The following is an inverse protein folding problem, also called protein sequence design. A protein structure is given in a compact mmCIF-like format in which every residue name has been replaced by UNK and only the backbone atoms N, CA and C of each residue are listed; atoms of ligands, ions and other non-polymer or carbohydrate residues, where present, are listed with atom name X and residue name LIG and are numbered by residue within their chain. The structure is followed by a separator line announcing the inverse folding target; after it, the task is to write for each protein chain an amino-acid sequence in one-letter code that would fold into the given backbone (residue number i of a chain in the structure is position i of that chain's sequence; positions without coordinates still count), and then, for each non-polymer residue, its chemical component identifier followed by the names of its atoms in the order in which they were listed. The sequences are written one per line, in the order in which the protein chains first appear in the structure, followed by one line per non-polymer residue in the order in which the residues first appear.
data_IF_306257615258
#
_entry.id   IF_306257615258
#
_cell.length_a   1.000
_cell.length_b   1.000
_cell.length_c   1.000
_cell.angle_alpha   90.00
_cell.angle_beta   90.00
_cell.angle_gamma   90.00
#
_symmetry.space_group_name_H-M   'P 1'
#
loop_
_entity.id
_entity.type
_entity.pdbx_description
1 polymer ?
#
# COMPACT_ATOMS: atom_id res chain seq x y z
N UNK A 1 -9.95 -24.18 -10.22
CA UNK A 1 -10.62 -22.90 -9.89
C UNK A 1 -10.79 -22.85 -8.44
N UNK A 2 -10.10 -21.50 -7.94
CA UNK A 2 -10.15 -20.65 -6.72
C UNK A 2 -11.33 -20.33 -6.16
N UNK A 3 -11.86 -20.90 -4.99
CA UNK A 3 -13.60 -20.37 -4.60
C UNK A 3 -13.72 -19.14 -4.37
N UNK A 4 -12.43 -18.57 -3.98
CA UNK A 4 -12.24 -17.38 -3.33
C UNK A 4 -11.34 -16.44 -3.95
N UNK A 5 -11.74 -15.31 -5.65
CA UNK A 5 -10.72 -14.45 -6.32
C UNK A 5 -10.75 -13.16 -5.88
N UNK A 6 -10.29 -12.09 -5.81
CA UNK A 6 -10.18 -10.91 -5.55
C UNK A 6 -9.13 -9.87 -6.45
N UNK A 7 -9.53 -9.12 -6.79
CA UNK A 7 -8.76 -8.23 -7.76
C UNK A 7 -8.87 -6.74 -7.04
N UNK A 8 -7.46 -5.44 -7.32
CA UNK A 8 -7.53 -4.30 -6.77
C UNK A 8 -7.98 -3.67 -7.60
N UNK A 9 -8.08 -2.31 -7.92
CA UNK A 9 -8.22 -1.45 -9.09
C UNK A 9 -8.17 -0.05 -8.02
N UNK A 10 -7.78 1.38 -8.94
CA UNK A 10 -8.39 2.49 -8.84
C UNK A 10 -7.35 3.05 -7.51
N UNK A 11 -5.96 2.17 -7.03
CA UNK A 11 -5.10 2.85 -6.37
C UNK A 11 -4.83 4.56 -6.25
N UNK A 12 -5.20 5.25 -5.31
CA UNK A 12 -5.10 6.62 -5.12
C UNK A 12 -4.29 6.81 -4.30
N UNK A 13 -3.83 7.84 -3.80
CA UNK A 13 -2.97 8.30 -2.76
C UNK A 13 -3.03 10.01 -2.53
N UNK A 14 -3.12 10.43 -1.34
CA UNK A 14 -2.92 11.62 -1.22
C UNK A 14 -2.50 11.99 -0.13
N UNK A 15 -1.72 13.42 -0.02
CA UNK A 15 -0.64 13.65 1.04
C UNK A 15 -2.09 14.58 1.85
N UNK A 16 -1.71 14.05 3.40
CA UNK A 16 -2.19 14.71 4.20
C UNK A 16 -1.26 15.06 5.54
N UNK A 17 -1.90 14.77 6.49
CA UNK A 17 -0.82 14.19 7.83
C UNK A 17 0.14 13.11 8.03
N UNK A 18 -0.25 12.49 6.65
CA UNK A 18 0.04 11.52 6.19
C UNK A 18 0.33 10.94 4.87
N UNK A 19 0.53 9.44 4.40
CA UNK A 19 -0.22 9.41 3.15
C UNK A 19 -1.52 8.45 3.21
N UNK A 20 -2.65 8.96 2.48
CA UNK A 20 -3.45 8.54 3.06
C UNK A 20 -3.91 7.77 1.53
N UNK A 21 -4.37 6.30 1.29
CA UNK A 21 -4.05 5.74 0.25
C UNK A 21 -5.45 5.09 0.07
N UNK A 22 -6.46 5.23 -1.40
CA UNK A 22 -7.28 4.06 -1.02
C UNK A 22 -7.26 3.31 -2.33
N UNK A 23 -8.00 2.07 -2.20
CA UNK A 23 -8.03 1.10 -3.44
C UNK A 23 -9.23 0.72 -3.25
N UNK A 24 -10.06 -0.11 -4.80
CA UNK A 24 -10.78 -0.73 -4.74
C UNK A 24 -11.08 -2.47 -4.32
N UNK A 25 -10.94 -3.34 -3.48
CA UNK A 25 -10.80 -4.53 -3.19
C UNK A 25 -12.83 -4.81 -4.30
N UNK A 26 -12.53 -5.96 -4.90
CA UNK A 26 -13.73 -6.61 -5.41
C UNK A 26 -13.42 -8.30 -5.37
N UNK A 27 -14.64 -8.60 -4.45
CA UNK A 27 -14.19 -10.35 -4.42
C UNK A 27 -14.99 -10.89 -6.15
N UNK A 28 -14.44 -11.51 -6.74
CA UNK A 28 -15.30 -11.67 -8.26
C UNK A 28 -14.79 -13.55 -7.84
N UNK A 29 -14.91 -13.84 -7.15
CA UNK A 29 -14.58 -15.35 -6.36
C UNK A 29 -16.58 -15.56 -6.48
N UNK A 30 -16.51 -17.27 -5.97
CA UNK A 30 -18.21 -17.67 -6.31
C UNK A 30 -18.74 -17.73 -4.39
N UNK A 31 -17.59 -17.36 -3.60
CA UNK A 31 -17.94 -17.73 -1.66
C UNK A 31 -17.35 -16.34 -1.22
N UNK A 32 -18.03 -16.21 -0.06
CA UNK A 32 -17.60 -15.02 1.14
C UNK A 32 -16.68 -15.36 1.02
N UNK A 33 -15.72 -14.53 1.54
CA UNK A 33 -14.19 -14.78 1.95
C UNK A 33 -13.43 -13.91 2.86
N UNK A 34 -12.66 -13.79 2.91
CA UNK A 34 -11.77 -12.29 3.88
C UNK A 34 -10.18 -11.81 3.37
N UNK A 35 -10.04 -11.34 2.53
CA UNK A 35 -8.65 -10.65 1.78
C UNK A 35 -8.20 -9.84 2.70
N UNK A 36 -6.85 -10.12 2.99
CA UNK A 36 -5.73 -9.13 2.89
C UNK A 36 -5.19 -8.22 2.18
N UNK A 37 -6.01 -6.63 1.77
CA UNK A 37 -5.02 -5.92 1.12
C UNK A 37 -3.25 -5.47 1.79
N UNK A 38 -2.47 -5.28 1.25
CA UNK A 38 -1.19 -4.56 1.40
C UNK A 38 -0.60 -3.86 0.78
N UNK A 39 -0.08 -2.81 1.53
CA UNK A 39 0.54 -1.50 1.09
C UNK A 39 2.25 -1.39 1.38
N UNK A 40 2.68 -1.31 -0.08
CA UNK A 40 4.11 -1.66 -0.19
C UNK A 40 4.46 -0.02 -0.27
N UNK A 41 5.61 0.27 0.45
CA UNK A 41 6.66 1.73 0.00
C UNK A 41 7.85 1.44 -0.81
N UNK A 42 8.04 1.51 -1.91
CA UNK A 42 9.35 1.86 -2.45
C UNK A 42 9.90 3.28 -2.06
N UNK A 43 11.00 3.66 -1.67
CA UNK A 43 11.54 5.01 -1.33
C UNK A 43 12.27 5.12 -2.54
N UNK A 44 12.77 6.53 -2.69
CA UNK A 44 13.98 7.46 -3.16
C UNK A 44 15.16 6.75 -3.54
N UNK A 45 15.79 6.25 -4.55
CA UNK A 45 16.84 5.73 -4.67
C UNK A 45 18.01 6.31 -3.21
N UNK A 46 18.03 7.54 -3.07
CA UNK A 46 18.76 8.34 -2.46
C UNK A 46 18.35 7.70 -0.80
N UNK A 47 17.22 7.44 -0.24
CA UNK A 47 17.07 6.95 0.98
C UNK A 47 17.90 5.77 1.20
N UNK A 48 18.49 4.94 0.35
CA UNK A 48 19.42 3.54 0.57
C UNK A 48 18.30 2.64 1.47
N UNK A 49 17.01 2.64 1.38
CA UNK A 49 16.20 1.45 2.05
C UNK A 49 15.91 0.27 0.85
N UNK A 50 15.65 -0.53 1.51
CA UNK A 50 15.36 -2.22 1.23
C UNK A 50 14.23 -1.43 -0.13
N UNK A 51 13.93 -2.29 -1.40
CA UNK A 51 13.25 -2.08 -2.42
C UNK A 51 11.93 -1.74 -2.59
N UNK A 52 10.74 -2.51 -0.95
CA UNK A 52 9.71 -2.85 -1.31
C UNK A 52 9.58 -3.17 0.76
N UNK A 53 8.81 -1.26 1.35
CA UNK A 53 8.37 -1.64 2.84
C UNK A 53 7.35 -1.92 2.78
N UNK A 54 6.60 -3.28 3.61
CA UNK A 54 4.91 -2.74 4.02
C UNK A 54 4.62 -2.05 4.90
N UNK A 55 4.31 -0.96 4.72
CA UNK A 55 3.40 -0.06 5.48
C UNK A 55 2.10 0.15 6.13
N UNK A 56 1.41 -0.46 5.59
CA UNK A 56 -0.02 -0.60 5.28
C UNK A 56 -0.64 -1.91 5.56
N UNK A 57 -1.86 -2.68 5.95
CA UNK A 57 -2.65 -3.66 5.64
C UNK A 57 -3.96 -3.42 6.15
N UNK A 58 -5.05 -4.14 5.90
CA UNK A 58 -6.39 -4.01 6.32
C UNK A 58 -7.04 -5.55 5.62
N UNK A 59 -7.47 -6.10 6.90
CA UNK A 59 -8.54 -7.03 6.15
C UNK A 59 -9.61 -6.90 6.16
N UNK A 60 -10.76 -7.06 4.80
CA UNK A 60 -11.66 -6.89 4.83
C UNK A 60 -12.37 -8.55 4.13
N UNK A 61 -13.72 -8.39 4.96
CA UNK A 61 -14.50 -9.45 4.15
C UNK A 61 -15.53 -9.28 3.04
N UNK A 62 -15.80 -9.68 2.17
CA UNK A 62 -16.45 -9.44 0.89
C UNK A 62 -17.57 -10.72 0.64
N UNK A 63 -18.88 -10.48 0.70
CA UNK A 63 -19.53 -11.49 -0.22
C UNK A 63 -19.26 -11.44 -2.26
N UNK A 64 -19.57 -13.05 -2.22
CA UNK A 64 -19.20 -12.58 -4.01
C UNK A 64 -19.41 -11.58 -4.56
N UNK A 65 -18.92 -11.00 -5.46
CA UNK A 65 -19.49 -9.96 -6.33
C UNK A 65 -19.45 -8.53 -5.60
N UNK A 66 -18.93 -8.56 -4.23
CA UNK A 66 -19.30 -7.42 -3.37
C UNK A 66 -17.21 -7.00 -3.75
N UNK A 67 -18.05 -5.47 -3.85
CA UNK A 67 -16.65 -4.55 -3.77
C UNK A 67 -16.35 -3.45 -2.69
N UNK A 68 -15.33 -3.23 -1.96
CA UNK A 68 -15.27 -1.86 -1.43
C UNK A 68 -14.25 -1.33 -1.18
N UNK A 69 -14.20 0.11 -1.13
CA UNK A 69 -12.77 0.75 -1.33
C UNK A 69 -12.34 0.66 0.48
N UNK A 70 -11.27 0.22 0.45
CA UNK A 70 -10.24 -0.05 1.49
C UNK A 70 -9.00 1.38 1.34
N UNK A 71 -9.33 1.95 2.65
CA UNK A 71 -8.01 2.63 3.25
C UNK A 71 -7.21 2.32 3.80
N UNK A 72 -6.08 2.79 3.73
CA UNK A 72 -4.91 2.67 4.16
C UNK A 72 -4.04 3.84 4.41
N UNK A 73 -3.50 4.21 5.84
CA UNK A 73 -2.92 5.21 6.07
C UNK A 73 -1.62 4.32 6.49
N UNK A 74 -0.61 5.46 6.15
CA UNK A 74 0.61 5.97 6.26
C UNK A 74 0.89 6.89 7.17
N UNK A 75 1.53 6.78 8.43
CA UNK A 75 2.18 7.92 9.13
C UNK A 75 3.40 8.41 8.42
N UNK A 76 3.37 10.14 8.66
CA UNK A 76 4.94 10.61 8.39
C UNK A 76 6.06 10.15 8.87
N UNK A 77 5.78 10.14 10.14
CA UNK A 77 6.86 9.49 11.14
C UNK A 77 7.09 7.43 10.48
N UNK A 78 6.40 6.88 9.82
CA UNK A 78 6.75 5.62 9.05
C UNK A 78 7.54 5.80 8.18
N UNK A 79 7.62 6.72 7.10
CA UNK A 79 8.26 7.30 6.37
C UNK A 79 9.36 7.62 6.50
N UNK A 80 9.96 8.15 8.04
CA UNK A 80 11.47 8.50 8.01
C UNK A 80 12.42 7.66 7.83
N UNK A 81 13.31 7.50 7.30
CA UNK A 81 14.65 6.83 7.62
C UNK A 81 15.66 7.06 8.04
N UNK A 82 16.43 6.65 9.00
CA UNK A 82 17.54 6.97 9.84
C UNK A 82 19.00 7.39 9.29
N UNK A 83 19.02 8.69 8.86
CA UNK A 83 20.19 9.82 8.27
C UNK A 83 21.45 9.61 9.48
N UNK A 84 22.02 8.74 9.08
CA UNK A 84 23.69 8.48 9.47
C UNK A 84 24.13 9.72 9.85
N UNK A 85 24.02 10.60 9.13
CA UNK A 85 24.65 12.39 8.95
C UNK A 85 24.11 13.05 9.68
N UNK A 86 22.94 13.00 10.00
CA UNK A 86 22.60 13.81 11.15
C UNK A 86 21.75 13.31 12.23
N UNK A 87 22.53 11.70 12.37
CA UNK A 87 22.15 11.08 13.64
C UNK A 87 20.29 10.96 14.00
N UNK A 88 19.81 11.29 13.10
CA UNK A 88 18.37 11.50 13.26
C UNK A 88 16.97 11.07 12.22
N UNK A 89 15.65 10.67 12.60
CA UNK A 89 15.16 10.29 11.52
C UNK A 89 14.45 11.58 10.78
N UNK A 90 15.12 11.27 9.52
CA UNK A 90 14.84 12.20 8.62
C UNK A 90 13.53 11.88 6.93
N UNK A 91 13.15 12.83 6.88
CA UNK A 91 12.28 12.26 5.41
C UNK A 91 13.06 12.76 4.15
N UNK A 92 13.10 12.09 3.24
CA UNK A 92 13.98 11.76 1.78
C UNK A 92 12.76 12.08 0.93
N UNK A 93 13.32 13.70 0.52
CA UNK A 93 12.65 13.71 -0.51
C UNK A 93 13.00 13.49 -2.29
N UNK A 94 11.72 13.14 -2.68
CA UNK A 94 11.39 12.66 -4.24
C UNK A 94 10.83 11.90 -4.39
N UNK A 95 10.48 10.96 -4.97
CA UNK A 95 9.63 10.02 -6.14
C UNK A 95 9.70 8.81 -4.65
N UNK A 96 7.72 8.73 -4.23
CA UNK A 96 7.68 6.97 -3.29
C UNK A 96 6.67 6.31 -4.17
N UNK A 97 6.93 5.45 -4.50
CA UNK A 97 6.37 4.53 -5.10
C UNK A 97 5.31 3.56 -4.68
N UNK A 98 4.12 3.74 -4.27
CA UNK A 98 3.13 2.81 -3.36
C UNK A 98 2.85 1.85 -4.20
N UNK A 99 2.59 0.49 -3.60
CA UNK A 99 1.99 -0.52 -4.59
C UNK A 99 1.15 -1.20 -3.50
N UNK A 100 -0.09 -1.56 -3.79
CA UNK A 100 -1.24 -2.06 -3.75
C UNK A 100 -0.63 -3.54 -4.15
N UNK A 101 -0.98 -4.65 -3.16
CA UNK A 101 -1.48 -6.21 -2.92
C UNK A 101 -1.75 -7.11 -2.67
N UNK A 102 -1.62 -8.49 -2.61
CA UNK A 102 -1.81 -9.20 -1.52
C UNK A 102 -0.76 -9.94 -0.99
N UNK A 103 0.03 -10.03 -1.32
CA UNK A 103 1.53 -10.22 -1.32
C UNK A 103 2.64 -9.85 -1.75
N UNK A 104 4.08 -10.06 -1.37
CA UNK A 104 4.95 -8.61 -1.55
C UNK A 104 5.72 -9.07 -3.57
N UNK A 105 4.96 -10.55 -3.82
CA UNK A 105 5.03 -10.84 -4.89
C UNK A 105 4.09 -10.70 -5.96
N UNK A 106 2.31 -10.49 -5.50
CA UNK A 106 1.15 -10.65 -5.96
C UNK A 106 0.64 -8.86 -5.57
N UNK A 107 1.34 -7.98 -6.98
CA UNK A 107 1.38 -7.02 -6.75
C UNK A 107 0.54 -6.17 -7.77
N UNK A 108 -1.19 -5.28 -7.86
CA UNK A 108 -1.80 -5.18 -9.08
C UNK A 108 -1.74 -3.84 -9.16
N UNK A 109 -1.07 -3.15 -8.25
CA UNK A 109 -1.73 -1.53 -9.00
C UNK A 109 -0.75 -0.33 -7.80
N UNK A 110 -0.12 0.34 -8.73
CA UNK A 110 1.01 1.32 -7.97
C UNK A 110 0.77 2.74 -8.29
N UNK A 111 1.11 3.98 -7.65
CA UNK A 111 0.89 4.89 -7.68
C UNK A 111 2.03 6.03 -7.39
N UNK A 112 2.67 6.50 -7.74
CA UNK A 112 3.85 7.28 -7.72
C UNK A 112 3.47 8.79 -6.91
N UNK A 113 3.76 9.32 -5.34
CA UNK A 113 3.62 10.38 -5.16
C UNK A 113 4.90 11.13 -4.75
N UNK A 114 5.68 12.84 -4.68
CA UNK A 114 6.77 13.44 -4.63
C UNK A 114 6.23 13.74 -3.34
N UNK A 115 7.03 13.64 -2.17
CA UNK A 115 7.46 14.48 -1.04
C UNK A 115 8.62 14.72 -0.87
#
# INVERSE_FOLDING_TARGET
MSMANFDLSDLQCAIGSGLECTTVLTNTGSCAAAQVVQLYVRYPQAAHEPPKLLKAFVKVHLEPQQSRTVQLEISVDDLRVWSASEKAWSLVQGNYTLVAGFSATDLFTEVTVML
#
